data_IF_698322818571
#
_entry.id   IF_698322818571
#
_cell.length_a   1.000
_cell.length_b   1.000
_cell.length_c   1.000
_cell.angle_alpha   90.00
_cell.angle_beta   90.00
_cell.angle_gamma   90.00
#
_symmetry.space_group_name_H-M   'P 1'
#
loop_
_entity.id
_entity.type
_entity.pdbx_description
1 polymer ?
#
# COMPACT_ATOMS: atom_id res chain seq x y z
N UNK A 1 32.21 28.55 17.48
CA UNK A 1 32.54 27.94 16.01
C UNK A 1 31.70 27.52 15.67
N UNK A 2 30.75 28.09 14.66
CA UNK A 2 29.40 27.78 13.64
C UNK A 2 30.05 26.14 13.02
N UNK A 3 29.14 25.55 12.96
CA UNK A 3 29.40 23.71 12.57
C UNK A 3 29.27 24.28 10.96
N UNK A 4 30.13 23.81 10.18
CA UNK A 4 29.82 23.70 8.49
C UNK A 4 28.79 23.29 8.18
N UNK A 5 28.04 24.02 7.75
CA UNK A 5 26.62 23.66 7.32
C UNK A 5 26.93 22.30 6.32
N UNK A 6 26.21 21.37 7.31
CA UNK A 6 26.75 19.86 6.70
C UNK A 6 25.32 19.64 5.49
N UNK A 7 25.94 19.66 3.91
CA UNK A 7 25.13 19.44 3.38
C UNK A 7 24.37 17.74 3.18
N UNK A 8 23.26 18.00 3.34
CA UNK A 8 22.33 16.92 3.62
C UNK A 8 21.81 15.98 1.59
N UNK A 9 21.86 14.40 1.54
CA UNK A 9 21.44 14.29 0.54
C UNK A 9 20.62 13.50 0.06
N UNK A 10 19.34 13.87 -0.24
CA UNK A 10 18.53 13.33 0.03
C UNK A 10 18.21 12.03 -1.49
N UNK A 11 18.43 10.43 -1.10
CA UNK A 11 18.56 10.05 -2.56
C UNK A 11 17.79 8.57 -2.24
N UNK A 12 17.27 7.94 -3.14
CA UNK A 12 16.54 7.00 -3.16
C UNK A 12 17.41 5.24 -2.89
N UNK A 13 17.61 4.82 -2.30
CA UNK A 13 18.13 3.58 -2.09
C UNK A 13 17.62 2.61 -3.56
N UNK A 14 18.55 2.22 -4.06
CA UNK A 14 18.37 1.51 -5.40
C UNK A 14 18.68 -0.31 -5.66
N UNK A 15 18.24 -0.59 -6.37
CA UNK A 15 19.13 -2.28 -6.31
C UNK A 15 20.35 -2.08 -6.78
N UNK A 16 21.66 -2.63 -6.06
CA UNK A 16 22.71 -2.74 -6.56
C UNK A 16 23.24 -4.20 -6.44
N UNK A 17 23.27 -4.68 -7.46
CA UNK A 17 22.72 -7.15 -6.98
C UNK A 17 22.19 -7.21 -5.93
N UNK A 18 22.23 -7.72 -5.34
CA UNK A 18 21.69 -8.59 -4.53
C UNK A 18 20.83 -7.35 -3.47
N UNK A 19 21.93 -6.36 -2.90
CA UNK A 19 21.83 -5.79 -2.15
C UNK A 19 21.03 -4.52 -2.57
N UNK A 20 20.87 -3.34 -1.64
CA UNK A 20 20.23 -2.17 -1.98
C UNK A 20 21.66 -1.10 -1.35
N UNK A 21 21.72 0.25 -2.22
CA UNK A 21 22.65 0.68 -2.38
C UNK A 21 22.59 2.68 -2.50
N UNK A 22 22.94 3.56 -2.77
CA UNK A 22 22.68 4.57 -2.54
C UNK A 22 23.98 5.52 -3.18
N UNK A 23 23.07 5.78 -4.37
CA UNK A 23 24.24 6.64 -5.39
C UNK A 23 24.79 7.97 -5.13
N UNK A 24 25.99 8.17 -4.69
CA UNK A 24 26.47 9.59 -4.62
C UNK A 24 26.60 10.17 -5.67
N UNK A 25 27.24 11.54 -5.57
CA UNK A 25 27.72 12.20 -6.56
C UNK A 25 29.43 12.00 -6.84
N UNK A 26 29.69 12.20 -7.89
CA UNK A 26 31.72 11.71 -8.11
C UNK A 26 32.34 12.44 -7.02
N UNK A 27 31.77 13.90 -6.86
CA UNK A 27 32.29 15.01 -6.15
C UNK A 27 32.99 14.29 -4.41
N UNK A 28 31.84 13.40 -4.32
CA UNK A 28 32.11 12.68 -3.14
C UNK A 28 33.01 11.59 -3.12
N UNK A 29 34.03 10.97 -4.44
CA UNK A 29 34.40 9.79 -4.15
C UNK A 29 35.71 9.58 -3.04
N UNK A 30 36.17 8.91 -2.33
CA UNK A 30 37.12 8.26 -1.63
C UNK A 30 36.58 9.41 -0.36
N UNK A 31 35.16 10.09 0.47
CA UNK A 31 34.50 10.52 1.22
C UNK A 31 34.37 9.31 2.19
N UNK A 32 33.97 9.37 3.49
CA UNK A 32 33.37 9.33 4.59
C UNK A 32 32.02 9.51 4.60
N UNK A 33 31.04 8.69 5.06
CA UNK A 33 29.75 8.87 4.23
C UNK A 33 28.67 7.96 5.52
N UNK A 34 28.07 8.68 6.10
CA UNK A 34 27.01 7.95 6.89
C UNK A 34 25.41 8.27 6.17
N UNK A 35 25.35 6.97 5.69
CA UNK A 35 23.62 6.61 5.48
C UNK A 35 22.91 6.24 6.56
N UNK A 36 21.63 7.21 6.82
CA UNK A 36 20.42 7.34 7.72
C UNK A 36 19.08 7.19 6.85
N UNK A 37 18.57 6.07 6.94
CA UNK A 37 17.27 5.53 6.76
C UNK A 37 16.17 6.56 6.89
N UNK A 38 15.95 7.79 6.26
CA UNK A 38 14.74 8.70 6.64
C UNK A 38 13.05 7.65 6.22
N UNK A 39 13.19 7.11 5.33
CA UNK A 39 11.78 6.82 5.15
C UNK A 39 12.08 5.15 4.93
N UNK A 40 11.35 3.72 5.61
CA UNK A 40 11.53 2.97 5.73
C UNK A 40 11.01 2.21 4.14
N UNK A 41 11.30 1.05 3.68
CA UNK A 41 10.86 0.41 2.47
C UNK A 41 8.81 0.06 3.10
N UNK A 42 7.98 0.57 1.86
CA UNK A 42 6.61 0.63 2.23
C UNK A 42 6.09 -1.16 2.18
N UNK A 43 5.93 -2.06 3.30
CA UNK A 43 5.56 -3.20 2.79
C UNK A 43 3.95 -3.07 2.87
N UNK A 44 3.08 -3.07 2.14
CA UNK A 44 1.92 -2.91 1.93
C UNK A 44 1.14 -3.90 2.29
N UNK A 45 1.64 -5.09 2.16
CA UNK A 45 0.86 -6.42 2.64
C UNK A 45 1.34 -6.98 3.97
N UNK A 46 2.49 -6.48 4.58
CA UNK A 46 2.40 -6.64 5.99
C UNK A 46 1.81 -5.53 7.11
N UNK A 47 1.78 -4.36 6.46
CA UNK A 47 1.05 -3.27 7.03
C UNK A 47 -0.29 -3.29 7.03
N UNK A 48 -1.11 -3.96 5.97
CA UNK A 48 -2.49 -3.97 5.81
C UNK A 48 -2.89 -5.04 6.52
N UNK A 49 -2.19 -5.95 6.97
CA UNK A 49 -2.44 -7.20 7.82
C UNK A 49 -2.22 -6.98 9.51
N UNK A 50 -1.64 -6.25 10.01
CA UNK A 50 -1.36 -5.90 10.60
C UNK A 50 -2.20 -4.85 11.32
N UNK A 51 -3.16 -3.61 9.76
CA UNK A 51 -3.85 -3.12 10.95
C UNK A 51 -5.10 -4.12 10.88
N UNK A 52 -5.33 -4.83 9.85
CA UNK A 52 -6.42 -5.39 9.71
C UNK A 52 -6.78 -6.88 10.54
N UNK A 53 -5.31 -7.02 11.43
CA UNK A 53 -5.46 -8.02 12.56
C UNK A 53 -6.69 -8.22 13.25
N UNK A 54 -7.10 -7.09 13.75
CA UNK A 54 -8.45 -7.15 15.12
C UNK A 54 -9.56 -7.50 14.44
N UNK A 55 -9.61 -7.84 13.01
CA UNK A 55 -10.81 -7.80 12.33
C UNK A 55 -10.30 -8.96 10.91
N UNK A 56 -9.88 -9.85 11.37
CA UNK A 56 -9.46 -10.29 10.38
C UNK A 56 -9.77 -11.61 9.95
N UNK A 57 -10.42 -12.38 11.27
CA UNK A 57 -11.31 -13.64 11.24
C UNK A 57 -12.46 -13.54 10.46
N UNK A 58 -13.45 -11.65 9.75
CA UNK A 58 -14.15 -11.63 9.48
C UNK A 58 -13.94 -10.95 8.12
N UNK A 59 -12.66 -10.93 7.18
CA UNK A 59 -12.25 -11.07 6.36
C UNK A 59 -12.05 -11.76 5.13
N UNK A 60 -12.86 -11.78 3.97
CA UNK A 60 -12.80 -12.64 3.19
C UNK A 60 -11.93 -12.00 1.81
N UNK A 61 -11.22 -10.65 1.71
CA UNK A 61 -10.39 -10.03 0.98
C UNK A 61 -10.13 -9.10 0.91
N UNK A 62 -8.57 -8.99 0.58
CA UNK A 62 -8.13 -7.35 0.62
C UNK A 62 -7.44 -7.46 -0.51
N UNK A 63 -7.42 -6.14 -0.64
CA UNK A 63 -7.36 -5.51 -2.44
C UNK A 63 -6.69 -4.13 -2.16
N UNK A 64 -5.86 -3.55 -3.39
CA UNK A 64 -5.47 -2.61 -3.28
C UNK A 64 -5.86 -1.81 -4.26
N UNK A 65 -7.09 -0.77 -4.03
CA UNK A 65 -7.81 -0.21 -5.41
C UNK A 65 -6.74 1.08 -5.61
N UNK A 66 -6.12 1.76 -4.88
CA UNK A 66 -5.27 2.61 -5.22
C UNK A 66 -3.68 2.52 -4.40
N UNK A 67 -2.79 3.23 -5.33
CA UNK A 67 -1.40 3.05 -4.95
C UNK A 67 -0.30 4.31 -5.11
N UNK A 68 -0.33 5.52 -4.16
CA UNK A 68 0.43 6.84 -4.46
C UNK A 68 1.51 6.06 -3.52
N UNK A 69 2.54 7.12 -3.97
CA UNK A 69 4.02 7.29 -3.37
C UNK A 69 4.20 8.12 -1.65
N UNK A 70 2.44 8.37 -1.24
CA UNK A 70 2.47 9.09 -0.43
C UNK A 70 0.97 8.12 0.74
N UNK A 71 0.16 7.68 -0.15
CA UNK A 71 -1.10 7.14 0.45
C UNK A 71 -1.46 5.79 -0.27
N UNK A 72 -1.89 4.62 -0.05
CA UNK A 72 -2.49 3.77 -0.18
C UNK A 72 -3.80 3.07 -0.01
N UNK A 73 -4.56 3.06 -0.80
CA UNK A 73 -6.19 2.71 -0.27
C UNK A 73 -6.01 1.06 -0.57
N UNK A 74 -7.24 0.87 0.20
CA UNK A 74 -7.13 -0.71 0.25
C UNK A 74 -8.89 -0.65 0.12
N UNK A 75 -9.10 -1.93 -0.23
CA UNK A 75 -10.45 -2.31 -0.26
C UNK A 75 -10.43 -4.32 0.30
N UNK A 76 -10.93 -3.64 1.78
CA UNK A 76 -11.00 -5.27 2.32
C UNK A 76 -12.75 -5.76 2.54
N UNK A 77 -12.61 -7.33 1.51
CA UNK A 77 -14.61 -7.56 2.07
C UNK A 77 -14.64 -8.24 3.07
N UNK A 78 -15.39 -8.00 4.08
CA UNK A 78 -16.07 -8.96 4.72
C UNK A 78 -17.20 -9.80 4.94
N UNK A 79 -17.25 -10.15 5.57
CA UNK A 79 -18.85 -10.97 5.86
C UNK A 79 -19.38 -10.11 6.59
N UNK A 80 -19.38 -9.27 7.60
CA UNK A 80 -20.56 -8.73 8.23
C UNK A 80 -20.13 -7.10 8.32
N UNK A 81 -19.05 -6.36 8.66
CA UNK A 81 -18.38 -5.47 9.40
C UNK A 81 -18.44 -4.70 8.03
N UNK A 82 -19.08 -3.52 8.49
CA UNK A 82 -18.56 -2.29 7.58
C UNK A 82 -17.70 -1.18 8.47
N UNK A 83 -16.58 -0.84 8.11
CA UNK A 83 -16.10 -0.41 8.52
C UNK A 83 -14.78 0.64 7.61
N UNK A 84 -14.60 2.55 7.99
CA UNK A 84 -13.59 3.02 7.92
C UNK A 84 -12.29 3.00 8.49
N UNK A 85 -11.34 2.53 7.88
CA UNK A 85 -10.12 2.60 8.79
C UNK A 85 -8.98 3.61 8.49
N UNK A 86 -8.41 4.28 9.19
CA UNK A 86 -7.14 5.36 8.40
C UNK A 86 -5.80 5.12 9.45
N UNK A 87 -4.44 4.32 8.93
CA UNK A 87 -3.94 4.32 10.03
C UNK A 87 -2.59 4.51 8.98
N UNK A 88 -2.33 6.33 9.56
CA UNK A 88 -0.91 6.70 8.78
C UNK A 88 -1.25 6.81 7.52
N UNK A 89 -0.41 6.41 6.36
CA UNK A 89 -0.44 6.26 5.40
C UNK A 89 -1.14 5.28 4.10
N UNK A 90 -2.33 4.45 4.88
CA UNK A 90 -3.40 3.45 4.90
C UNK A 90 -4.66 4.15 5.10
N UNK A 91 -5.30 3.64 4.04
CA UNK A 91 -6.60 4.38 4.19
C UNK A 91 -7.30 2.91 3.64
N UNK A 92 -8.12 2.07 4.44
CA UNK A 92 -9.20 0.94 4.43
C UNK A 92 -10.52 1.12 4.68
N UNK A 93 -10.69 0.50 3.42
CA UNK A 93 -12.25 0.28 3.36
C UNK A 93 -12.61 -1.21 3.51
N UNK A 94 -13.53 -1.31 5.02
CA UNK A 94 -13.71 -2.38 5.29
C UNK A 94 -15.62 -2.60 4.57
N UNK A 95 -15.92 -3.29 3.77
CA UNK A 95 -17.36 -3.53 2.98
C UNK A 95 -17.79 -5.13 2.72
N UNK A 96 -19.01 -5.17 3.54
CA UNK A 96 -19.58 -6.69 3.35
C UNK A 96 -19.67 -6.55 2.13
N UNK A 97 -19.34 -7.98 1.75
CA UNK A 97 -19.76 -8.91 0.43
C UNK A 97 -21.30 -8.07 -0.28
N UNK A 98 -22.44 -8.29 0.89
CA UNK A 98 -23.46 -8.07 0.28
C UNK A 98 -23.24 -6.46 0.30
N UNK A 99 -23.13 -5.44 0.44
CA UNK A 99 -23.21 -4.30 0.38
C UNK A 99 -22.59 -4.30 -0.88
N UNK A 100 -21.22 -4.40 -1.32
CA UNK A 100 -20.10 -4.03 -2.07
C UNK A 100 -20.96 -4.79 -3.58
N UNK A 101 -22.30 -6.01 -3.75
CA UNK A 101 -22.84 -6.21 -4.49
C UNK A 101 -23.98 -5.55 -4.61
N UNK A 102 -24.58 -4.61 -4.37
CA UNK A 102 -25.14 -3.54 -4.24
C UNK A 102 -24.78 -2.26 -4.32
N UNK A 103 -23.27 -1.94 -4.16
CA UNK A 103 -22.93 -0.72 -4.68
C UNK A 103 -22.44 -0.97 -6.30
N UNK A 104 -21.93 -1.82 -6.77
CA UNK A 104 -21.44 -2.03 -7.98
C UNK A 104 -22.36 -2.19 -8.70
N UNK A 105 -23.88 -2.64 -8.34
CA UNK A 105 -24.78 -2.42 -9.54
C UNK A 105 -25.31 -1.00 -9.44
N UNK A 106 -25.29 -0.44 -8.54
CA UNK A 106 -25.74 1.04 -8.55
C UNK A 106 -24.53 1.86 -8.81
N UNK A 107 -23.27 1.88 -8.48
CA UNK A 107 -21.82 3.27 -8.75
C UNK A 107 -21.09 2.37 -9.90
N UNK A 108 -21.24 3.30 -10.77
CA UNK A 108 -20.33 3.10 -11.89
C UNK A 108 -18.34 2.99 -11.37
N UNK A 109 -18.47 3.97 -10.85
CA UNK A 109 -16.89 4.36 -10.09
C UNK A 109 -16.64 3.45 -9.07
N UNK A 110 -17.49 2.57 -8.36
CA UNK A 110 -17.17 1.13 -7.56
C UNK A 110 -16.58 -0.17 -8.36
N UNK A 111 -17.22 -0.32 -9.79
CA UNK A 111 -17.43 -1.05 -10.88
C UNK A 111 -15.71 -0.93 -11.20
N UNK A 112 -14.90 0.25 -11.80
CA UNK A 112 -13.42 0.75 -12.20
C UNK A 112 -12.55 0.65 -11.49
N UNK A 113 -12.68 0.80 -10.02
CA UNK A 113 -12.14 0.74 -8.57
C UNK A 113 -11.64 -0.87 -8.64
N UNK A 114 -12.60 -2.07 -8.46
CA UNK A 114 -12.60 -3.32 -8.52
C UNK A 114 -11.97 -3.72 -9.91
N UNK A 115 -12.14 -3.28 -11.31
CA UNK A 115 -11.68 -3.87 -12.10
C UNK A 115 -10.09 -3.52 -12.36
N UNK A 116 -9.55 -2.34 -11.90
CA UNK A 116 -7.83 -1.95 -11.99
C UNK A 116 -7.48 -2.17 -10.03
N UNK A 117 -7.69 -2.99 -9.45
CA UNK A 117 -7.44 -3.45 -7.99
C UNK A 117 -6.41 -4.74 -8.29
N UNK A 118 -5.81 -4.22 -7.54
CA UNK A 118 -4.48 -5.25 -7.58
C UNK A 118 -4.44 -6.70 -6.07
N UNK A 119 -4.45 -7.66 -5.57
CA UNK A 119 -5.18 -8.58 -5.07
C UNK A 119 -3.64 -8.48 -3.75
N UNK A 120 -3.89 -8.62 -2.91
CA UNK A 120 -3.51 -8.62 -1.53
C UNK A 120 -3.65 -9.88 -1.05
N UNK A 121 -5.16 -10.16 -1.00
CA UNK A 121 -5.27 -11.38 -0.10
C UNK A 121 -6.24 -11.87 -0.95
N UNK A 122 -6.19 -13.24 -1.29
CA UNK A 122 -7.74 -14.05 -1.64
C UNK A 122 -8.09 -13.19 -3.45
N UNK A 123 -7.18 -14.09 -4.47
CA UNK A 123 -7.62 -13.74 -5.78
C UNK A 123 -8.53 -14.46 -6.45
N UNK A 124 -8.97 -15.35 -6.06
CA UNK A 124 -10.47 -16.60 -6.67
C UNK A 124 -11.75 -15.35 -6.23
N UNK A 125 -11.29 -14.50 -5.03
CA UNK A 125 -12.94 -14.09 -4.87
C UNK A 125 -13.08 -12.92 -6.09
N UNK A 126 -11.84 -12.23 -6.09
CA UNK A 126 -11.71 -10.75 -7.02
C UNK A 126 -11.81 -11.21 -8.74
N UNK A 127 -11.81 -12.16 -8.50
CA UNK A 127 -11.54 -13.18 -10.17
C UNK A 127 -13.51 -12.81 -10.48
N UNK A 128 -13.96 -14.39 -9.24
CA UNK A 128 -15.54 -13.89 -9.37
C UNK A 128 -16.19 -12.67 -9.57
N UNK A 129 -15.87 -11.74 -8.61
CA UNK A 129 -16.46 -10.71 -8.29
C UNK A 129 -16.45 -9.64 -9.79
N UNK A 130 -14.94 -9.96 -10.22
CA UNK A 130 -14.84 -9.10 -11.95
C UNK A 130 -15.62 -10.12 -13.10
N UNK A 131 -16.18 -11.08 -13.23
CA UNK A 131 -16.72 -11.95 -14.08
C UNK A 131 -18.62 -11.44 -13.84
N UNK A 132 -19.31 -11.43 -12.56
CA UNK A 132 -20.25 -10.66 -12.15
C UNK A 132 -20.29 -9.24 -12.93
N UNK A 133 -19.45 -8.43 -12.80
CA UNK A 133 -18.84 -6.72 -13.05
C UNK A 133 -19.10 -6.94 -15.16
N UNK A 134 -19.00 -8.07 -15.37
CA UNK A 134 -18.37 -8.46 -17.21
C UNK A 134 -19.73 -8.58 -17.98
#
# INVERSE_FOLDING_TARGET
MADPIRKVFYRRAIKVGNSSGVLLPKALLDADVRVAVIRPPRNIKKDSMKILTPILEHILGVYIINQTPKKAELLAISTNINQHMTKGQYEIDVVPLNHLKKSLKEKPETKEKIKKAKTVINAKLLSEIRKEIR
#
